data_IF_146641055594
#
_entry.id   IF_146641055594
#
_cell.length_a   1.000
_cell.length_b   1.000
_cell.length_c   1.000
_cell.angle_alpha   90.00
_cell.angle_beta   90.00
_cell.angle_gamma   90.00
#
_symmetry.space_group_name_H-M   'P 1'
#
loop_
_entity.id
_entity.type
_entity.pdbx_description
1 polymer ?
#
# COMPACT_ATOMS: atom_id res chain seq x y z
N UNK A 1 -10.24 -4.66 2.89
CA UNK A 1 -9.16 -4.39 3.07
C UNK A 1 -8.99 -2.88 2.14
N UNK A 2 -9.22 -1.72 2.83
CA UNK A 2 -8.77 -0.70 1.71
C UNK A 2 -7.73 0.52 2.49
N UNK A 3 -7.06 1.06 1.58
CA UNK A 3 -6.35 2.10 2.51
C UNK A 3 -7.83 3.40 3.03
N UNK A 4 -7.22 4.21 3.97
CA UNK A 4 -7.85 5.29 4.80
C UNK A 4 -8.49 6.30 3.79
N UNK A 5 -8.88 7.08 3.62
CA UNK A 5 -8.93 8.23 2.86
C UNK A 5 -8.27 9.23 3.78
N UNK A 6 -7.76 10.41 2.70
CA UNK A 6 -6.67 11.21 3.63
C UNK A 6 -5.13 11.44 3.01
N UNK A 7 -4.88 9.89 1.95
CA UNK A 7 -3.78 10.45 1.17
C UNK A 7 -3.66 10.68 0.30
N UNK A 8 -2.46 10.85 -0.25
CA UNK A 8 -2.02 11.20 -1.52
C UNK A 8 -0.87 10.34 -2.01
N UNK A 9 -0.88 9.85 -3.11
CA UNK A 9 0.52 9.49 -3.83
C UNK A 9 1.16 10.51 -4.55
N UNK A 10 2.46 10.84 -4.45
CA UNK A 10 2.96 11.21 -5.60
C UNK A 10 4.38 10.67 -5.64
N UNK A 11 5.01 10.84 -7.21
CA UNK A 11 6.23 10.32 -7.55
C UNK A 11 6.88 11.82 -7.31
N UNK A 12 8.34 11.52 -6.55
CA UNK A 12 9.30 12.74 -6.06
C UNK A 12 10.30 11.89 -6.76
N UNK A 13 11.23 12.64 -7.39
CA UNK A 13 12.70 11.94 -8.01
C UNK A 13 12.75 10.57 -8.81
N UNK A 14 11.50 10.08 -8.87
CA UNK A 14 11.50 8.37 -9.47
C UNK A 14 11.24 7.71 -8.14
N UNK A 15 10.46 8.17 -6.55
CA UNK A 15 10.14 7.19 -5.88
C UNK A 15 8.73 7.66 -5.58
N UNK A 16 8.12 6.62 -5.48
CA UNK A 16 6.46 6.84 -4.70
C UNK A 16 6.35 7.52 -3.60
N UNK A 17 5.92 8.41 -2.96
CA UNK A 17 5.78 8.97 -1.77
C UNK A 17 4.23 8.96 -1.18
N UNK A 18 3.92 8.40 -0.25
CA UNK A 18 2.21 8.81 0.41
C UNK A 18 2.68 10.10 1.39
N UNK A 19 1.95 11.07 0.94
CA UNK A 19 1.58 12.20 2.34
C UNK A 19 -0.16 12.02 2.54
N UNK A 20 0.07 12.48 3.36
CA UNK A 20 -1.28 12.90 4.19
C UNK A 20 -1.99 14.17 4.17
N UNK A 21 -2.98 14.05 3.59
CA UNK A 21 -3.64 15.04 3.28
C UNK A 21 -4.94 15.69 3.96
N UNK A 22 -5.32 17.02 3.81
CA UNK A 22 -6.57 17.45 4.29
C UNK A 22 -6.24 17.23 6.30
N UNK A 23 -7.49 16.88 6.91
CA UNK A 23 -7.08 16.79 8.34
C UNK A 23 -6.46 15.48 8.85
N UNK A 24 -6.31 14.70 7.51
CA UNK A 24 -5.18 13.22 8.55
C UNK A 24 -3.83 14.46 8.49
N UNK A 25 -3.24 15.32 7.87
CA UNK A 25 -1.70 15.78 7.92
C UNK A 25 -1.86 16.35 9.05
N UNK A 26 -3.02 16.67 10.32
CA UNK A 26 -3.24 17.25 11.47
C UNK A 26 -2.56 15.97 12.27
N UNK A 27 -3.30 14.49 11.89
CA UNK A 27 -3.09 13.59 12.97
C UNK A 27 -2.05 12.55 12.41
N UNK A 28 -1.11 12.78 10.97
CA UNK A 28 -0.42 12.06 10.65
C UNK A 28 0.91 12.73 10.35
N UNK A 29 2.18 12.82 11.29
CA UNK A 29 2.98 14.10 10.69
C UNK A 29 4.26 13.47 10.03
N UNK A 30 3.77 12.92 8.67
CA UNK A 30 5.31 11.83 8.25
C UNK A 30 5.00 12.07 6.76
N UNK A 31 5.77 10.96 5.98
CA UNK A 31 6.12 10.41 4.66
C UNK A 31 6.19 9.33 4.60
N UNK A 32 5.32 8.39 3.78
CA UNK A 32 5.65 6.84 3.74
C UNK A 32 6.68 6.59 2.24
N UNK A 33 7.70 6.31 2.06
CA UNK A 33 8.56 5.99 1.12
C UNK A 33 7.76 4.55 0.64
N UNK A 34 7.35 4.12 -0.45
CA UNK A 34 7.15 2.89 -1.26
C UNK A 34 7.84 2.83 -1.86
N UNK A 35 8.77 1.42 -1.94
CA UNK A 35 9.18 0.68 -3.45
C UNK A 35 8.28 0.58 -4.50
N UNK A 36 8.57 0.24 -5.80
CA UNK A 36 7.74 0.12 -6.74
C UNK A 36 6.53 -0.93 -6.62
N UNK A 37 7.08 -2.58 -5.82
CA UNK A 37 6.04 -3.32 -5.15
C UNK A 37 4.95 -2.90 -4.31
N UNK A 38 5.31 -1.88 -3.28
CA UNK A 38 4.32 -1.14 -2.23
C UNK A 38 4.17 -0.30 -3.48
N UNK A 39 4.22 0.42 -4.01
CA UNK A 39 3.22 2.00 -5.04
C UNK A 39 1.87 0.54 -5.29
N UNK A 40 2.45 -0.21 -5.99
CA UNK A 40 1.55 -1.48 -6.65
C UNK A 40 0.63 -1.88 -5.73
N UNK A 41 0.60 -2.38 -4.62
CA UNK A 41 0.02 -3.10 -3.56
C UNK A 41 -0.78 -1.49 -3.07
N UNK A 42 -0.17 -0.09 -2.70
CA UNK A 42 -1.24 1.01 -2.67
C UNK A 42 -1.98 0.73 -3.74
N UNK A 43 -1.71 1.37 -4.58
CA UNK A 43 -3.13 1.17 -5.56
C UNK A 43 -4.57 0.58 -5.65
N UNK A 44 -3.81 -1.21 -5.26
CA UNK A 44 -4.95 -2.08 -4.94
C UNK A 44 -5.66 -1.95 -4.02
N UNK A 45 -4.83 -1.45 -3.21
CA UNK A 45 -5.77 -1.12 -1.47
C UNK A 45 -6.51 0.28 -1.66
N UNK A 46 -6.33 1.12 -2.44
CA UNK A 46 -6.92 2.36 -2.32
C UNK A 46 -8.34 1.94 -3.11
N UNK A 47 -8.74 1.31 -4.28
CA UNK A 47 -9.81 0.94 -4.41
C UNK A 47 -10.44 0.02 -3.73
N UNK A 48 -9.78 -0.59 -3.01
CA UNK A 48 -10.35 -1.97 -2.11
C UNK A 48 -10.27 -3.30 -2.66
N UNK A 49 -9.54 -4.13 -1.75
CA UNK A 49 -9.02 -5.21 -2.55
C UNK A 49 -9.28 -6.58 -1.09
N UNK A 50 -9.62 -7.60 -1.98
CA UNK A 50 -9.35 -8.66 -0.39
C UNK A 50 -7.64 -9.13 -0.77
N UNK A 51 -7.09 -10.15 0.17
CA UNK A 51 -5.71 -10.55 0.32
C UNK A 51 -5.63 -11.68 -0.98
N UNK A 52 -6.66 -12.22 -1.67
CA UNK A 52 -6.38 -13.18 -2.20
C UNK A 52 -6.42 -12.77 -3.81
N UNK A 53 -7.00 -11.47 -3.88
CA UNK A 53 -7.33 -10.79 -4.99
C UNK A 53 -6.22 -9.92 -5.65
N UNK A 54 -5.48 -9.16 -4.27
CA UNK A 54 -4.10 -8.79 -4.17
C UNK A 54 -3.40 -9.73 -4.56
N UNK A 55 -3.18 -10.63 -4.32
CA UNK A 55 -2.14 -12.21 -4.70
C UNK A 55 -2.14 -12.39 -5.96
N UNK A 56 -3.34 -12.78 -6.69
CA UNK A 56 -3.58 -12.63 -8.29
C UNK A 56 -3.24 -12.04 -8.62
N UNK A 57 -3.30 -10.34 -8.48
CA UNK A 57 -2.67 -9.21 -9.24
C UNK A 57 -1.04 -9.10 -9.18
N UNK A 58 -0.13 -9.71 -8.21
CA UNK A 58 0.74 -9.79 -7.97
C UNK A 58 1.75 -10.91 -8.88
N UNK A 59 0.83 -12.27 -9.02
CA UNK A 59 1.51 -13.07 -9.65
C UNK A 59 1.19 -13.10 -11.45
N UNK A 60 0.31 -12.15 -11.13
CA UNK A 60 0.00 -12.21 -12.97
C UNK A 60 0.94 -10.55 -13.39
N UNK A 61 1.25 -9.92 -12.30
CA UNK A 61 1.92 -8.47 -12.79
C UNK A 61 3.62 -9.54 -12.59
N UNK A 62 4.08 -9.60 -11.95
CA UNK A 62 5.35 -10.29 -11.01
C UNK A 62 5.78 -11.59 -11.85
N UNK A 63 6.71 -12.34 -12.31
CA UNK A 63 7.35 -13.68 -12.37
C UNK A 63 7.64 -13.89 -10.53
N UNK A 64 7.05 -14.01 -9.81
CA UNK A 64 7.61 -14.19 -8.57
C UNK A 64 6.85 -15.95 -7.61
N UNK A 65 7.01 -16.62 -6.80
CA UNK A 65 6.55 -17.61 -6.44
C UNK A 65 5.12 -17.24 -5.76
N UNK A 66 4.11 -17.57 -5.57
CA UNK A 66 3.09 -16.93 -4.71
C UNK A 66 3.48 -16.96 -2.99
N UNK A 67 4.40 -17.94 -2.74
CA UNK A 67 4.82 -18.12 -1.42
C UNK A 67 5.33 -16.57 -1.19
N UNK A 68 6.01 -16.60 -2.12
CA UNK A 68 7.08 -14.86 -2.14
C UNK A 68 5.83 -13.70 -1.56
N UNK A 69 5.19 -13.99 -2.74
CA UNK A 69 4.04 -12.81 -3.16
C UNK A 69 3.43 -12.26 -2.10
N UNK A 70 2.75 -14.20 -1.26
CA UNK A 70 1.66 -13.97 -0.10
C UNK A 70 2.91 -12.70 0.90
N UNK A 71 4.20 -13.38 1.01
CA UNK A 71 4.92 -12.61 2.81
C UNK A 71 5.32 -11.72 2.29
N UNK A 72 5.42 -11.07 0.65
CA UNK A 72 5.65 -9.81 1.11
C UNK A 72 4.45 -8.96 1.26
N UNK A 73 3.17 -9.56 0.68
CA UNK A 73 1.61 -8.64 0.58
C UNK A 73 1.44 -9.02 2.01
N UNK A 74 1.95 -10.17 2.91
CA UNK A 74 1.74 -9.59 4.67
C UNK A 74 2.18 -8.69 5.33
N UNK A 75 3.67 -8.56 5.06
CA UNK A 75 4.48 -7.67 5.43
C UNK A 75 4.74 -6.28 5.12
N UNK A 76 3.74 -5.88 3.60
CA UNK A 76 3.34 -4.61 3.70
C UNK A 76 1.95 -4.42 4.66
N UNK A 77 0.94 -5.53 4.71
CA UNK A 77 -0.36 -5.31 4.81
C UNK A 77 0.05 -4.78 6.90
N UNK A 78 0.81 -5.37 7.02
CA UNK A 78 0.89 -5.51 8.66
C UNK A 78 1.91 -4.19 9.00
N UNK A 79 2.42 -3.66 8.12
CA UNK A 79 3.22 -2.20 8.14
C UNK A 79 1.77 -1.30 8.07
N UNK A 80 0.94 -1.49 7.30
CA UNK A 80 -0.43 -0.68 7.47
C UNK A 80 -1.12 -0.80 8.58
N UNK A 81 -0.96 -1.98 9.05
CA UNK A 81 -1.97 -2.26 10.37
C UNK A 81 -1.48 -0.91 11.43
N UNK A 82 0.33 -1.18 11.69
CA UNK A 82 0.93 -0.88 12.62
C UNK A 82 0.97 0.84 12.39
N UNK A 83 0.44 1.43 11.44
CA UNK A 83 0.52 2.53 11.22
C UNK A 83 -1.01 3.19 10.97
N UNK A 84 -1.74 2.29 11.58
CA UNK A 84 -3.44 2.65 11.48
C UNK A 84 -3.57 3.08 9.97
N UNK A 85 -3.39 2.65 9.12
CA UNK A 85 -4.08 2.82 7.34
C UNK A 85 -4.54 2.47 6.56
N UNK A 86 -4.94 1.13 7.25
CA UNK A 86 -5.57 0.49 6.33
C UNK A 86 -7.55 0.40 7.70
N UNK A 87 -8.39 0.21 6.86
CA UNK A 87 -9.58 0.03 6.99
C UNK A 87 -10.05 -1.50 6.71
N UNK A 88 -10.28 -2.38 7.35
CA UNK A 88 -10.38 -3.88 6.83
C UNK A 88 -11.93 -4.18 6.99
#
# INVERSE_FOLDING_TARGET
>A
MKIKSGFAKRNIAGSEIVVPVGNKAMEFNGMITLNESGGFFWDCLVEGCTKERLLSKVLLEYEVTEQKASEDIDKFLDMLRENNLLDE
#
